data_IF_103731239313
#
_entry.id   IF_103731239313
#
_cell.length_a   1.000
_cell.length_b   1.000
_cell.length_c   1.000
_cell.angle_alpha   90.00
_cell.angle_beta   90.00
_cell.angle_gamma   90.00
#
_symmetry.space_group_name_H-M   'P 1'
#
loop_
_entity.id
_entity.type
_entity.pdbx_description
1 polymer ?
#
# COMPACT_ATOMS: atom_id res chain seq x y z
N UNK A 1 26.18 -1.39 -5.31
CA UNK A 1 24.93 -1.14 -4.46
C UNK A 1 24.98 -1.46 -2.84
N UNK A 2 26.06 -1.87 -2.44
CA UNK A 2 26.74 -2.14 -1.14
C UNK A 2 26.55 -1.12 -0.19
N UNK A 3 27.08 0.39 -0.47
CA UNK A 3 27.45 1.18 0.09
C UNK A 3 25.87 2.22 0.23
N UNK A 4 24.49 1.97 -0.03
CA UNK A 4 23.62 2.54 -0.44
C UNK A 4 22.79 1.47 0.65
N UNK A 5 22.92 0.01 0.79
CA UNK A 5 22.60 -0.45 1.64
C UNK A 5 23.05 -0.55 3.23
N UNK A 6 24.25 -0.56 2.34
CA UNK A 6 24.89 -0.23 4.55
C UNK A 6 24.37 1.40 5.17
N UNK A 7 23.94 2.51 3.88
CA UNK A 7 23.43 3.85 4.91
C UNK A 7 22.18 3.74 4.97
N UNK A 8 21.35 2.86 4.25
CA UNK A 8 20.15 2.33 4.82
C UNK A 8 20.30 1.70 6.07
N UNK A 9 21.02 0.59 6.29
CA UNK A 9 20.73 -0.29 7.34
C UNK A 9 21.02 0.22 8.69
N UNK A 10 22.61 1.40 8.26
CA UNK A 10 23.10 2.47 9.28
C UNK A 10 22.02 3.54 9.63
N UNK A 11 20.60 4.01 8.93
CA UNK A 11 20.07 4.44 9.42
C UNK A 11 18.77 4.40 10.10
N UNK A 12 18.36 3.04 9.77
CA UNK A 12 17.66 2.39 10.33
C UNK A 12 18.13 1.69 12.04
N UNK A 13 19.38 1.50 11.81
CA UNK A 13 20.06 1.09 13.25
C UNK A 13 20.31 2.44 13.98
N UNK A 14 20.55 3.37 13.84
CA UNK A 14 20.53 4.42 14.41
C UNK A 14 19.72 5.70 14.97
N UNK A 15 18.24 4.98 14.20
CA UNK A 15 16.86 5.44 14.09
C UNK A 15 16.36 4.49 15.38
N UNK A 16 16.53 3.24 15.20
CA UNK A 16 16.24 2.10 16.32
C UNK A 16 16.73 2.01 17.67
N UNK A 17 18.00 2.83 17.57
CA UNK A 17 18.76 2.38 18.87
C UNK A 17 18.49 4.39 19.51
N UNK A 18 18.34 4.99 18.84
CA UNK A 18 18.46 6.36 19.00
C UNK A 18 16.59 6.45 19.87
N UNK A 19 15.37 6.02 19.27
CA UNK A 19 14.33 5.71 19.49
C UNK A 19 13.58 5.90 20.84
N UNK A 20 14.55 4.61 21.31
CA UNK A 20 14.36 4.34 23.01
C UNK A 20 14.81 5.01 23.71
N UNK A 21 14.74 5.97 23.72
CA UNK A 21 15.45 6.78 24.96
C UNK A 21 15.10 8.45 25.13
N UNK A 22 14.26 9.27 24.23
CA UNK A 22 13.23 10.23 24.76
C UNK A 22 12.87 10.54 23.43
N UNK A 23 11.25 10.54 24.22
CA UNK A 23 10.29 11.03 23.13
C UNK A 23 10.66 11.87 21.77
N UNK A 24 11.03 13.29 22.32
CA UNK A 24 11.44 14.74 21.72
C UNK A 24 12.60 14.27 20.55
N UNK A 25 13.46 13.43 20.82
CA UNK A 25 14.53 13.00 20.07
C UNK A 25 13.62 12.31 18.98
N UNK A 26 12.86 11.28 19.32
CA UNK A 26 12.74 10.44 18.24
C UNK A 26 11.56 11.23 17.03
N UNK A 27 10.71 12.25 17.27
CA UNK A 27 10.17 13.12 16.24
C UNK A 27 11.02 14.03 15.50
N UNK A 28 12.22 14.02 16.17
CA UNK A 28 12.90 14.86 15.45
C UNK A 28 14.00 14.05 14.24
N UNK A 29 14.25 12.88 14.76
CA UNK A 29 14.86 11.60 13.90
C UNK A 29 13.95 11.83 12.79
N UNK A 30 12.95 11.36 13.22
CA UNK A 30 12.20 10.72 12.08
C UNK A 30 11.66 12.09 10.67
N UNK A 31 11.31 13.26 11.25
CA UNK A 31 11.24 14.58 10.54
C UNK A 31 12.47 14.49 9.80
N UNK A 32 13.49 13.85 10.69
CA UNK A 32 15.08 14.66 9.87
C UNK A 32 14.89 13.77 8.57
N UNK A 33 14.85 12.21 8.74
CA UNK A 33 14.81 11.07 7.88
C UNK A 33 13.68 12.05 6.67
N UNK A 34 12.69 11.97 6.67
CA UNK A 34 11.68 12.36 5.78
C UNK A 34 11.98 13.79 5.18
N UNK A 35 12.56 14.67 5.73
CA UNK A 35 13.37 15.85 4.69
C UNK A 35 14.78 15.40 3.94
N UNK A 36 15.04 14.79 5.00
CA UNK A 36 16.39 14.27 4.00
C UNK A 36 16.08 13.78 2.77
N UNK A 37 14.89 12.79 3.15
CA UNK A 37 14.96 11.55 1.76
C UNK A 37 13.78 12.82 0.79
N UNK A 38 13.19 13.52 0.89
CA UNK A 38 12.56 14.52 0.28
C UNK A 38 13.48 15.89 -0.56
N UNK A 39 14.88 15.86 0.70
CA UNK A 39 15.91 16.37 -0.20
C UNK A 39 16.65 15.91 -1.18
N UNK A 40 17.21 14.81 -0.72
CA UNK A 40 17.95 14.03 -1.41
C UNK A 40 16.99 13.34 -3.04
N UNK A 41 16.46 13.20 -2.93
CA UNK A 41 14.86 12.62 -3.74
C UNK A 41 14.67 13.93 -4.73
N UNK A 42 15.22 15.24 -4.33
CA UNK A 42 14.81 16.48 -5.12
C UNK A 42 16.23 17.06 -5.62
N UNK A 43 17.57 16.85 -5.50
CA UNK A 43 18.84 16.98 -6.21
C UNK A 43 19.19 15.89 -6.82
N UNK A 44 18.58 14.83 -6.16
CA UNK A 44 19.24 13.14 -7.68
C UNK A 44 18.42 13.21 -8.50
N UNK A 45 19.80 13.86 -9.73
CA UNK A 45 18.89 13.29 -11.41
C UNK A 45 17.84 12.07 -11.59
N UNK A 46 16.57 12.44 -12.44
CA UNK A 46 15.71 11.50 -12.62
C UNK A 46 16.14 10.73 -13.07
N UNK A 47 17.63 10.20 -13.81
CA UNK A 47 18.10 9.38 -14.65
C UNK A 47 18.78 8.37 -13.54
N UNK A 48 19.08 8.63 -12.62
CA UNK A 48 19.86 7.84 -11.20
C UNK A 48 18.22 7.15 -10.60
N UNK A 49 18.06 6.12 -11.35
CA UNK A 49 16.51 5.58 -10.99
C UNK A 49 16.44 4.37 -9.87
N UNK A 50 17.74 3.81 -9.75
CA UNK A 50 18.67 3.20 -9.03
C UNK A 50 18.65 4.12 -6.89
N UNK A 51 18.42 4.86 -7.19
CA UNK A 51 19.05 6.20 -6.15
C UNK A 51 17.58 6.04 -5.66
N UNK A 52 16.83 7.07 -6.42
CA UNK A 52 15.32 7.05 -6.07
C UNK A 52 14.66 5.96 -5.35
N UNK A 53 14.74 4.54 -6.10
CA UNK A 53 14.13 3.67 -5.38
C UNK A 53 14.42 3.42 -4.40
N UNK A 54 16.23 3.57 -3.65
CA UNK A 54 16.83 3.64 -2.38
C UNK A 54 16.18 4.37 -1.68
N UNK A 55 16.11 5.33 -2.01
CA UNK A 55 15.57 6.28 -1.28
C UNK A 55 14.30 6.37 -0.54
N UNK A 56 13.51 5.54 -1.35
CA UNK A 56 12.17 5.15 -1.06
C UNK A 56 12.38 4.06 -0.15
N UNK A 57 13.05 2.89 -0.30
CA UNK A 57 12.92 1.54 0.22
C UNK A 57 13.68 1.90 1.64
N UNK A 58 14.25 2.98 1.94
CA UNK A 58 15.17 3.05 2.97
C UNK A 58 14.06 3.85 4.56
N UNK A 59 12.99 4.86 3.36
CA UNK A 59 11.93 5.38 4.38
C UNK A 59 11.01 4.32 4.44
N UNK A 60 10.95 3.10 3.87
CA UNK A 60 9.76 2.54 4.04
C UNK A 60 9.87 1.07 4.71
N UNK A 61 11.80 0.87 4.89
CA UNK A 61 12.60 0.33 6.36
C UNK A 61 12.59 1.17 7.45
N UNK A 62 12.66 2.82 7.59
CA UNK A 62 12.28 3.21 8.59
C UNK A 62 10.92 3.24 9.37
N UNK A 63 10.20 3.46 8.63
CA UNK A 63 8.88 2.81 8.97
C UNK A 63 8.48 1.62 9.63
N UNK A 64 8.79 0.73 9.24
CA UNK A 64 8.92 -0.67 9.18
C UNK A 64 9.99 -0.86 10.97
N UNK A 65 10.87 -0.27 11.29
CA UNK A 65 12.05 0.11 12.40
C UNK A 65 11.11 0.75 13.44
N UNK A 66 10.25 1.64 12.88
CA UNK A 66 9.46 2.20 13.74
C UNK A 66 8.26 1.53 14.73
N UNK A 67 7.62 0.99 13.92
CA UNK A 67 6.78 0.12 14.10
C UNK A 67 7.15 -1.29 15.08
N UNK A 68 8.35 -1.46 14.97
CA UNK A 68 9.19 -2.76 15.46
C UNK A 68 9.49 -1.93 16.92
N UNK A 69 9.51 -0.90 17.30
CA UNK A 69 9.90 -0.60 18.37
C UNK A 69 8.85 -0.98 19.54
N UNK A 70 7.73 -0.86 19.03
CA UNK A 70 6.42 -0.94 19.66
C UNK A 70 5.92 -2.18 19.67
N UNK A 71 6.62 -2.80 18.85
CA UNK A 71 6.18 -4.68 19.46
C UNK A 71 6.80 -5.44 20.80
N UNK A 72 8.70 -4.90 20.49
CA UNK A 72 9.32 -4.48 21.80
C UNK A 72 9.34 -4.23 22.76
N UNK A 73 8.61 -3.12 23.32
CA UNK A 73 8.05 -2.54 24.36
C UNK A 73 8.74 -0.90 24.12
N UNK A 74 9.78 -0.42 23.86
CA UNK A 74 10.39 0.98 23.37
C UNK A 74 9.27 1.99 22.41
N UNK A 75 8.13 1.74 22.96
CA UNK A 75 7.51 3.00 22.30
C UNK A 75 7.70 4.59 22.88
N UNK A 76 8.01 5.48 22.12
CA UNK A 76 8.80 6.00 22.19
C UNK A 76 7.83 7.66 22.66
N UNK A 77 6.02 6.96 22.21
CA UNK A 77 5.45 8.06 22.34
C UNK A 77 4.31 8.23 23.46
N UNK A 78 3.93 9.09 24.21
CA UNK A 78 2.79 8.73 25.15
C UNK A 78 1.71 8.65 24.53
N UNK A 79 0.93 8.94 23.30
CA UNK A 79 0.12 8.56 21.73
C UNK A 79 0.33 7.50 21.16
N UNK A 80 -0.70 6.46 21.46
CA UNK A 80 -0.77 5.51 21.04
C UNK A 80 -1.22 5.13 19.67
N UNK A 81 -1.28 5.63 18.80
CA UNK A 81 -1.06 5.26 17.15
C UNK A 81 -1.12 3.59 16.72
N UNK A 82 -0.45 2.69 17.69
CA UNK A 82 -0.44 1.38 17.26
C UNK A 82 -0.53 0.65 18.81
N UNK A 83 -1.92 0.89 18.68
CA UNK A 83 -2.13 0.48 20.41
C UNK A 83 -2.29 -0.92 20.63
N UNK A 84 -2.82 -1.79 19.67
CA UNK A 84 -2.29 -3.12 19.30
C UNK A 84 -0.89 -3.72 18.92
N UNK A 85 -0.06 -4.16 19.27
CA UNK A 85 1.29 -4.98 19.35
C UNK A 85 1.01 -5.80 17.88
N UNK A 86 -0.19 -6.31 17.40
CA UNK A 86 0.11 -7.18 16.32
C UNK A 86 -0.07 -6.58 15.14
N UNK A 87 -0.77 -5.21 14.98
CA UNK A 87 -1.31 -4.54 14.31
C UNK A 87 0.42 -3.37 13.85
N UNK A 88 1.00 -3.19 15.08
CA UNK A 88 2.53 -2.63 14.89
C UNK A 88 3.40 -3.81 14.12
N UNK A 89 3.34 -5.09 14.83
CA UNK A 89 4.01 -6.14 14.14
C UNK A 89 4.07 -6.42 12.48
N UNK A 90 2.50 -6.13 11.92
CA UNK A 90 1.50 -6.68 10.69
C UNK A 90 2.88 -5.06 10.24
N UNK A 91 2.27 -3.73 10.43
CA UNK A 91 3.03 -2.66 9.56
C UNK A 91 4.42 -2.76 9.74
N UNK A 92 5.46 -3.33 10.85
CA UNK A 92 6.78 -3.83 11.02
C UNK A 92 6.83 -4.61 9.58
N UNK A 93 6.05 -5.93 9.45
CA UNK A 93 6.63 -6.35 8.52
C UNK A 93 6.22 -5.76 7.24
N UNK A 94 5.68 -5.55 6.63
CA UNK A 94 5.37 -4.70 5.48
C UNK A 94 6.28 -3.93 5.05
N UNK A 95 6.45 -3.08 6.21
CA UNK A 95 7.27 -1.72 5.96
C UNK A 95 8.93 -2.40 5.13
N UNK A 96 9.46 -3.40 6.04
CA UNK A 96 10.37 -3.77 5.82
C UNK A 96 10.65 -4.65 4.68
N UNK A 97 9.27 -5.78 4.23
CA UNK A 97 9.23 -6.46 2.87
C UNK A 97 9.33 -5.71 2.18
N UNK A 98 8.49 -4.86 1.66
CA UNK A 98 8.63 -3.88 0.52
C UNK A 98 9.46 -3.10 0.85
N UNK A 99 10.46 -2.28 1.60
CA UNK A 99 11.79 -1.93 1.39
C UNK A 99 12.98 -3.11 0.61
N UNK A 100 12.71 -4.19 1.04
CA UNK A 100 13.73 -5.16 0.29
C UNK A 100 13.04 -5.58 -0.88
N UNK A 101 12.22 -5.39 -1.16
CA UNK A 101 11.09 -5.72 -2.89
C UNK A 101 11.76 -4.53 -3.39
N UNK A 102 12.07 -3.43 -2.70
CA UNK A 102 12.12 -2.05 -3.48
C UNK A 102 13.67 -1.79 -4.22
N UNK A 103 14.55 -2.62 -3.41
CA UNK A 103 15.57 -2.78 -2.90
C UNK A 103 16.44 -3.26 -4.00
N UNK A 104 15.84 -4.99 -4.87
CA UNK A 104 15.34 -5.99 -5.42
C UNK A 104 14.80 -5.97 -6.45
N UNK A 105 14.43 -4.42 -7.05
CA UNK A 105 13.54 -3.84 -8.20
C UNK A 105 12.59 -4.58 -8.39
N UNK A 106 11.49 -4.93 -7.45
CA UNK A 106 10.58 -5.66 -7.39
C UNK A 106 9.28 -4.83 -7.91
N UNK A 107 8.27 -5.01 -8.61
CA UNK A 107 7.71 -4.02 -8.70
C UNK A 107 6.08 -3.90 -8.13
N UNK A 108 5.96 -5.02 -7.36
CA UNK A 108 4.78 -5.08 -6.66
C UNK A 108 5.12 -4.60 -5.56
N UNK A 109 6.36 -4.50 -4.82
CA UNK A 109 6.59 -3.09 -3.77
C UNK A 109 7.13 -2.19 -4.03
N UNK A 110 6.87 -1.68 -5.50
CA UNK A 110 6.95 -0.33 -5.93
C UNK A 110 5.43 0.18 -5.88
N UNK A 111 4.54 -0.63 -6.24
CA UNK A 111 3.11 -0.40 -6.07
C UNK A 111 2.20 -0.24 -4.72
N UNK A 112 2.97 -1.80 -4.15
CA UNK A 112 2.45 -1.36 -2.57
C UNK A 112 3.31 -0.16 -1.44
N UNK A 113 4.00 0.29 -2.23
CA UNK A 113 5.26 1.71 -1.30
C UNK A 113 4.22 2.50 -1.69
N UNK A 114 3.74 2.90 -3.09
CA UNK A 114 3.50 4.03 -3.61
C UNK A 114 1.52 4.07 -3.01
N UNK A 115 1.03 2.59 -2.54
CA UNK A 115 -0.12 2.82 -2.19
C UNK A 115 -0.29 2.85 -0.53
N UNK A 116 0.85 2.24 0.61
CA UNK A 116 1.09 2.20 1.71
C UNK A 116 1.16 3.84 1.87
N UNK A 117 2.34 4.54 0.72
CA UNK A 117 2.19 6.00 1.05
C UNK A 117 1.27 6.82 0.94
N UNK A 118 0.37 6.71 0.04
CA UNK A 118 -0.79 7.43 -0.09
C UNK A 118 -1.79 7.31 0.94
N UNK A 119 -1.68 6.03 1.73
CA UNK A 119 -2.13 5.90 2.79
C UNK A 119 -1.73 6.85 4.03
N UNK A 120 -1.00 6.57 4.18
CA UNK A 120 0.09 7.59 5.27
C UNK A 120 -0.43 8.93 4.52
N UNK A 121 -0.31 9.61 3.71
CA UNK A 121 -0.72 10.92 3.38
C UNK A 121 -2.23 11.29 3.23
N UNK A 122 -3.08 10.01 2.66
CA UNK A 122 -4.33 10.98 3.18
C UNK A 122 -4.82 10.40 4.62
N UNK A 123 -4.50 9.50 5.45
CA UNK A 123 -4.81 9.25 6.58
C UNK A 123 -3.54 10.28 7.51
N UNK A 124 -2.69 11.07 7.43
CA UNK A 124 -2.40 12.39 8.00
C UNK A 124 -2.85 13.69 7.38
N UNK A 125 -3.40 13.71 6.81
CA UNK A 125 -3.88 14.84 6.10
C UNK A 125 -5.23 14.77 6.94
N UNK A 126 -6.33 13.93 6.84
CA UNK A 126 -7.57 13.49 7.41
C UNK A 126 -7.30 13.83 9.05
N UNK A 127 -6.73 13.01 9.69
CA UNK A 127 -6.11 13.25 10.83
C UNK A 127 -5.66 14.60 10.97
N UNK A 128 -4.87 15.35 10.71
CA UNK A 128 -4.32 16.45 11.00
C UNK A 128 -5.67 17.50 11.00
N UNK A 129 -6.40 17.46 9.83
CA UNK A 129 -7.50 18.06 10.00
C UNK A 129 -8.40 18.07 11.10
N UNK A 130 -8.74 16.97 11.28
CA UNK A 130 -9.56 16.08 12.59
C UNK A 130 -8.98 16.35 14.15
N UNK A 131 -7.72 16.83 14.09
CA UNK A 131 -7.40 16.54 15.57
C UNK A 131 -6.59 18.11 15.89
N UNK A 132 -7.13 18.95 15.35
CA UNK A 132 -6.97 20.05 16.14
C UNK A 132 -7.09 20.52 17.25
N UNK A 133 -8.10 19.72 17.92
CA UNK A 133 -7.93 19.67 19.50
C UNK A 133 -7.27 19.10 20.57
N UNK A 134 -6.48 17.89 20.07
CA UNK A 134 -5.55 17.33 20.87
C UNK A 134 -4.52 17.02 20.44
N UNK A 135 -3.55 17.54 21.47
CA UNK A 135 -2.14 17.33 21.63
C UNK A 135 -0.72 17.27 20.63
N UNK A 136 0.30 18.08 20.51
CA UNK A 136 0.91 18.54 19.87
C UNK A 136 1.87 17.46 19.18
N UNK A 137 1.69 16.31 19.59
CA UNK A 137 2.55 14.50 19.22
C UNK A 137 1.54 14.32 18.25
N UNK A 138 0.30 14.24 18.05
CA UNK A 138 -0.86 13.44 17.14
C UNK A 138 -0.71 14.46 15.89
N UNK A 139 -0.92 15.65 16.06
CA UNK A 139 -0.25 16.85 14.66
C UNK A 139 0.84 16.49 14.40
N UNK A 140 2.12 16.49 15.09
CA UNK A 140 3.26 16.05 14.33
C UNK A 140 3.11 14.30 13.68
N UNK A 141 3.06 13.71 14.57
CA UNK A 141 2.86 12.55 13.61
C UNK A 141 1.88 11.92 12.38
N UNK A 142 1.16 13.13 12.11
CA UNK A 142 -0.16 13.41 11.27
C UNK A 142 0.82 13.88 10.22
N UNK A 143 1.73 14.99 10.39
CA UNK A 143 2.09 15.66 9.32
C UNK A 143 3.93 15.08 8.65
N UNK A 144 4.42 13.88 9.63
CA UNK A 144 5.24 13.06 9.33
C UNK A 144 4.89 12.22 8.20
N UNK A 145 3.51 11.31 8.44
CA UNK A 145 2.77 11.15 7.42
C UNK A 145 2.94 11.66 6.23
N UNK A 146 2.36 12.64 6.05
CA UNK A 146 2.57 13.28 4.58
C UNK A 146 3.66 13.52 4.31
N UNK A 147 4.52 14.35 5.11
CA UNK A 147 5.81 14.30 4.33
C UNK A 147 6.19 13.07 3.70
N UNK A 148 6.72 12.27 4.60
CA UNK A 148 6.90 10.99 4.19
C UNK A 148 5.90 10.27 3.03
N UNK A 149 5.10 10.10 3.21
CA UNK A 149 4.09 9.49 2.12
C UNK A 149 3.92 10.35 0.71
N UNK A 150 4.28 11.46 0.40
CA UNK A 150 4.30 12.74 -0.53
C UNK A 150 5.72 12.20 -1.08
N UNK A 151 6.58 12.29 -0.12
CA UNK A 151 8.42 11.56 -0.69
C UNK A 151 8.34 10.34 -1.24
N UNK A 152 7.97 9.41 -0.32
CA UNK A 152 7.78 8.01 -1.30
C UNK A 152 7.23 8.02 -2.92
N UNK A 153 6.00 8.81 -3.07
CA UNK A 153 5.22 8.57 -4.28
C UNK A 153 5.99 9.73 -5.25
N UNK A 154 6.64 10.78 -4.50
CA UNK A 154 7.38 11.85 -5.55
C UNK A 154 8.76 10.65 -6.06
N UNK A 155 9.04 9.95 -5.28
CA UNK A 155 10.52 9.51 -5.94
C UNK A 155 9.89 7.88 -6.55
N UNK A 156 8.56 7.42 -6.54
CA UNK A 156 8.28 6.22 -7.37
C UNK A 156 7.30 6.57 -8.41
N UNK A 157 6.85 7.78 -9.05
CA UNK A 157 5.85 7.92 -9.77
C UNK A 157 6.34 8.61 -10.79
N UNK A 158 7.98 8.61 -11.00
CA UNK A 158 8.61 9.20 -11.91
C UNK A 158 8.90 8.35 -12.92
N UNK A 159 8.99 8.82 -14.32
CA UNK A 159 8.46 7.71 -15.52
C UNK A 159 9.66 6.66 -15.83
N UNK A 160 11.24 7.61 -15.37
CA UNK A 160 12.01 6.76 -15.69
C UNK A 160 12.11 5.56 -14.57
N UNK A 161 12.04 5.85 -12.98
CA UNK A 161 11.65 5.34 -12.61
C UNK A 161 10.83 4.01 -12.64
N UNK A 162 9.45 4.64 -13.04
CA UNK A 162 8.90 3.32 -13.21
C UNK A 162 8.87 2.18 -14.61
N UNK A 163 10.04 2.84 -15.57
CA UNK A 163 10.19 2.37 -17.26
C UNK A 163 11.85 1.15 -16.50
N UNK A 164 12.31 1.57 -15.34
CA UNK A 164 13.41 0.63 -14.29
C UNK A 164 12.57 -0.45 -13.64
N UNK A 165 11.26 -0.46 -13.07
CA UNK A 165 10.62 -1.45 -12.63
C UNK A 165 9.69 -2.15 -13.28
N UNK A 166 9.47 -1.48 -14.87
CA UNK A 166 8.55 -2.37 -15.98
C UNK A 166 9.38 -3.04 -16.48
N UNK A 167 10.65 -2.84 -16.42
CA UNK A 167 11.79 -3.63 -17.64
C UNK A 167 11.48 -5.47 -17.48
N UNK A 168 10.79 -5.74 -16.53
CA UNK A 168 11.10 -7.22 -16.57
C UNK A 168 9.51 -7.61 -15.77
N UNK A 169 8.45 -6.70 -16.46
CA UNK A 169 6.69 -6.90 -16.19
C UNK A 169 6.03 -7.22 -16.93
N UNK A 170 5.19 -7.94 -16.21
CA UNK A 170 3.40 -8.09 -16.64
C UNK A 170 3.03 -6.69 -17.15
N UNK A 171 3.54 -5.50 -17.25
CA UNK A 171 2.79 -4.43 -18.08
C UNK A 171 3.80 -4.20 -19.69
N UNK A 172 4.85 -4.65 -19.83
CA UNK A 172 5.19 -4.70 -21.32
C UNK A 172 4.58 -5.63 -21.91
N UNK A 173 3.88 -6.82 -21.06
CA UNK A 173 3.29 -7.97 -21.61
C UNK A 173 2.26 -7.78 -22.61
N UNK A 174 2.75 -8.27 -24.33
CA UNK A 174 1.68 -8.34 -25.07
C UNK A 174 0.80 -9.01 -24.95
N UNK A 175 0.88 -9.77 -23.93
CA UNK A 175 -0.58 -11.23 -23.84
C UNK A 175 -1.73 -9.77 -23.10
N UNK A 176 -3.23 -9.85 -24.10
CA UNK A 176 -4.37 -9.34 -24.12
C UNK A 176 -4.85 -9.30 -23.03
N UNK A 177 -4.56 -10.78 -21.82
CA UNK A 177 -5.39 -11.02 -20.92
C UNK A 177 -4.58 -9.99 -20.15
N UNK A 178 -3.62 -10.09 -19.71
CA UNK A 178 -2.51 -9.05 -18.71
C UNK A 178 -2.86 -7.77 -18.74
N UNK A 179 -3.09 -7.58 -20.41
CA UNK A 179 -3.33 -5.54 -20.52
C UNK A 179 -4.58 -5.33 -19.89
N UNK A 180 -5.69 -6.26 -20.25
CA UNK A 180 -6.77 -5.74 -19.76
C UNK A 180 -7.14 -6.25 -18.19
N UNK A 181 -6.22 -6.87 -17.37
CA UNK A 181 -6.43 -6.98 -16.03
C UNK A 181 -5.52 -6.30 -14.93
N UNK A 182 -4.45 -5.56 -15.98
CA UNK A 182 -2.99 -4.93 -15.09
C UNK A 182 -3.82 -4.09 -13.82
N UNK A 183 -4.31 -3.92 -14.07
CA UNK A 183 -5.08 -2.55 -13.28
C UNK A 183 -5.52 -2.51 -12.26
N UNK A 184 -6.77 -3.53 -12.30
CA UNK A 184 -7.54 -4.63 -11.36
C UNK A 184 -6.65 -5.46 -10.30
N UNK A 185 -5.40 -5.94 -11.03
CA UNK A 185 -4.39 -6.39 -10.23
C UNK A 185 -3.78 -6.19 -9.56
N UNK A 186 -3.43 -4.28 -9.81
CA UNK A 186 -2.44 -3.69 -8.72
C UNK A 186 -3.74 -3.10 -7.97
N UNK A 187 -4.60 -2.72 -8.14
CA UNK A 187 -5.55 -2.42 -7.15
C UNK A 187 -5.92 -3.22 -6.39
N UNK A 188 -5.72 -4.28 -6.61
CA UNK A 188 -6.05 -5.43 -5.92
C UNK A 188 -5.00 -5.85 -4.78
N UNK A 189 -3.66 -5.25 -5.39
CA UNK A 189 -2.62 -5.43 -4.70
C UNK A 189 -2.09 -4.24 -3.53
N UNK A 190 -2.44 -3.55 -3.98
CA UNK A 190 -2.82 -2.28 -2.75
C UNK A 190 -4.18 -2.50 -2.07
N UNK A 191 -5.44 -3.13 -2.44
CA UNK A 191 -6.99 -3.38 -1.54
C UNK A 191 -6.75 -4.30 -0.31
N UNK A 192 -5.72 -5.32 -0.64
CA UNK A 192 -5.58 -6.67 -0.09
C UNK A 192 -5.09 -6.10 1.46
N UNK A 193 -3.24 -5.56 1.44
CA UNK A 193 -2.59 -5.06 2.48
C UNK A 193 -3.53 -4.43 3.09
N UNK A 194 -4.58 -3.46 2.47
CA UNK A 194 -5.78 -2.53 3.58
C UNK A 194 -6.47 -3.48 4.15
N UNK A 195 -7.04 -4.48 3.75
CA UNK A 195 -8.39 -5.08 4.11
C UNK A 195 -7.57 -5.80 5.20
N UNK A 196 -6.27 -6.33 5.24
CA UNK A 196 -5.75 -7.14 6.53
C UNK A 196 -5.76 -6.04 7.87
N UNK A 197 -5.11 -4.63 6.89
CA UNK A 197 -4.57 -3.50 7.74
C UNK A 197 -6.08 -3.13 8.91
N UNK A 198 -6.89 -3.24 7.98
CA UNK A 198 -8.60 -3.10 8.67
C UNK A 198 -9.09 -4.04 9.29
N UNK A 199 -8.62 -5.42 9.14
CA UNK A 199 -9.12 -6.70 10.19
C UNK A 199 -8.62 -6.89 11.36
N UNK A 200 -7.30 -6.09 11.31
CA UNK A 200 -6.14 -6.67 12.53
C UNK A 200 -5.83 -5.59 13.18
N UNK A 201 -5.90 -4.47 12.79
CA UNK A 201 -5.88 -3.04 13.21
C UNK A 201 -6.79 -2.15 13.60
N UNK A 202 -7.51 -1.97 13.09
CA UNK A 202 -8.88 -1.03 13.50
C UNK A 202 -9.98 -1.21 12.42
N UNK A 203 -10.66 -2.58 13.15
CA UNK A 203 -11.91 -2.89 12.35
C UNK A 203 -13.58 -1.83 12.93
N UNK A 204 -13.63 -1.46 12.00
CA UNK A 204 -14.55 0.09 12.40
C UNK A 204 -16.24 -0.67 12.36
N UNK A 205 -15.83 -1.53 11.68
CA UNK A 205 -17.44 -2.56 11.49
C UNK A 205 -16.66 -4.03 11.84
N UNK A 206 -16.64 -4.49 13.45
CA UNK A 206 -16.32 -5.67 13.43
C UNK A 206 -16.86 -6.60 13.11
N UNK A 207 -18.50 -7.00 12.80
CA UNK A 207 -18.81 -8.06 11.99
C UNK A 207 -18.08 -8.04 10.37
N UNK A 208 -17.44 -7.14 9.82
CA UNK A 208 -17.10 -7.13 8.63
C UNK A 208 -15.36 -7.69 8.37
N UNK A 209 -14.51 -8.35 9.70
CA UNK A 209 -13.67 -8.89 9.67
C UNK A 209 -13.48 -9.78 9.05
N UNK A 210 -13.85 -10.72 9.37
CA UNK A 210 -14.05 -12.52 8.61
C UNK A 210 -13.95 -11.85 7.19
N UNK A 211 -14.85 -11.30 6.52
CA UNK A 211 -15.07 -10.92 5.14
C UNK A 211 -13.69 -10.58 4.82
N UNK A 212 -13.29 -9.39 5.39
CA UNK A 212 -11.95 -8.85 4.95
C UNK A 212 -10.95 -10.02 5.02
N UNK A 213 -10.37 -10.84 6.14
CA UNK A 213 -9.58 -11.59 5.86
C UNK A 213 -9.77 -12.28 4.79
N UNK A 214 -11.15 -12.95 4.35
CA UNK A 214 -11.19 -13.99 3.23
C UNK A 214 -11.27 -13.24 1.76
N UNK A 215 -11.49 -11.93 1.79
CA UNK A 215 -11.22 -11.45 0.27
C UNK A 215 -9.56 -10.87 0.23
N UNK A 216 -9.36 -10.66 0.98
CA UNK A 216 -7.57 -10.24 0.91
C UNK A 216 -6.68 -11.85 0.49
N UNK A 217 -6.95 -12.48 0.34
CA UNK A 217 -6.11 -13.68 -0.29
C UNK A 217 -6.73 -14.06 -1.45
N UNK A 218 -7.99 -14.38 -1.53
CA UNK A 218 -8.31 -13.90 -3.12
C UNK A 218 -7.84 -12.97 -4.05
N UNK A 219 -8.32 -12.09 -3.80
CA UNK A 219 -7.36 -10.31 -4.36
C UNK A 219 -5.80 -10.99 -4.56
N UNK A 220 -5.05 -11.07 -4.03
CA UNK A 220 -3.45 -11.86 -3.80
C UNK A 220 -3.70 -12.82 -5.06
N UNK A 221 -4.30 -13.97 -4.83
CA UNK A 221 -4.32 -14.97 -5.47
C UNK A 221 -4.97 -14.27 -6.89
N UNK A 222 -5.37 -13.71 -7.04
CA UNK A 222 -6.00 -13.82 -8.37
C UNK A 222 -5.02 -12.94 -8.87
N UNK A 223 -4.85 -11.97 -8.18
CA UNK A 223 -3.69 -10.42 -9.38
C UNK A 223 -2.50 -11.48 -9.17
N UNK A 224 -1.41 -12.45 -8.48
CA UNK A 224 -0.61 -13.71 -9.08
C UNK A 224 -0.92 -14.47 -10.25
N UNK A 225 -2.02 -14.82 -10.25
CA UNK A 225 -2.41 -15.29 -11.53
C UNK A 225 -2.70 -14.74 -12.97
N UNK A 226 -2.96 -13.56 -12.84
CA UNK A 226 -3.41 -12.38 -13.81
C UNK A 226 -1.48 -12.62 -13.73
N UNK A 227 -0.77 -11.64 -13.18
CA UNK A 227 1.10 -11.88 -13.02
C UNK A 227 1.54 -12.83 -13.98
N UNK A 228 1.00 -14.35 -13.57
CA UNK A 228 1.30 -15.72 -14.20
C UNK A 228 0.77 -15.81 -15.38
N UNK A 229 0.08 -14.77 -15.95
CA UNK A 229 -0.70 -14.49 -17.68
C UNK A 229 -1.84 -16.12 -17.10
N UNK A 230 -2.80 -16.42 -16.06
CA UNK A 230 -4.12 -17.80 -16.04
C UNK A 230 -4.62 -16.78 -15.76
N UNK A 231 -5.48 -17.23 -17.15
CA UNK A 231 -6.96 -16.88 -17.09
C UNK A 231 -8.47 -16.73 -16.46
N UNK A 232 -8.06 -18.22 -15.65
CA UNK A 232 -8.45 -17.90 -14.22
C UNK A 232 -8.32 -16.95 -13.35
N UNK A 233 -6.94 -16.09 -13.50
CA UNK A 233 -6.76 -14.88 -12.33
C UNK A 233 -7.77 -13.63 -12.61
N UNK A 234 -8.63 -13.84 -13.54
CA UNK A 234 -9.45 -12.08 -14.26
C UNK A 234 -10.96 -12.86 -13.64
N UNK A 235 -11.27 -14.24 -13.66
CA UNK A 235 -12.19 -14.70 -12.90
C UNK A 235 -12.42 -14.58 -11.31
N UNK A 236 -10.88 -14.92 -10.93
CA UNK A 236 -10.84 -14.81 -9.37
C UNK A 236 -10.77 -13.22 -8.77
N UNK A 237 -10.41 -12.75 -9.29
CA UNK A 237 -10.22 -10.96 -9.23
C UNK A 237 -11.50 -11.05 -9.02
N UNK A 238 -12.25 -10.74 -10.30
CA UNK A 238 -13.57 -10.38 -10.55
C UNK A 238 -14.83 -10.76 -9.19
N UNK A 239 -14.45 -11.86 -8.61
CA UNK A 239 -14.85 -12.50 -7.77
C UNK A 239 -14.61 -12.26 -6.22
N UNK A 240 -13.29 -11.92 -6.04
CA UNK A 240 -12.53 -11.42 -5.26
C UNK A 240 -13.08 -8.97 -5.06
N UNK A 241 -13.55 -8.70 -6.09
CA UNK A 241 -14.01 -8.01 -6.30
C UNK A 241 -15.80 -7.34 -5.66
N UNK A 242 -16.46 -8.83 -6.68
CA UNK A 242 -17.75 -8.67 -6.13
C UNK A 242 -17.47 -8.23 -4.72
N UNK A 243 -16.71 -9.54 -4.25
CA UNK A 243 -16.41 -9.48 -2.28
C UNK A 243 -16.61 -8.30 -1.82
N UNK A 244 -15.12 -7.41 -2.43
CA UNK A 244 -14.76 -6.38 -2.27
C UNK A 244 -15.85 -5.19 -2.08
N UNK A 245 -16.93 -5.29 -2.97
CA UNK A 245 -17.62 -4.32 -3.05
C UNK A 245 -19.18 -4.46 -1.95
N UNK A 246 -19.11 -5.68 -2.04
CA UNK A 246 -20.29 -6.54 -0.84
C UNK A 246 -19.50 -5.93 0.66
N UNK A 247 -18.25 -5.87 1.15
CA UNK A 247 -17.84 -5.55 2.09
C UNK A 247 -17.59 -4.43 2.19
N UNK A 248 -17.78 -3.19 1.72
CA UNK A 248 -17.56 -1.79 1.53
C UNK A 248 -18.82 -1.52 1.66
N UNK A 249 -19.85 -1.86 0.90
CA UNK A 249 -21.30 -1.28 1.39
C UNK A 249 -21.98 -2.03 2.70
N UNK A 250 -21.49 -3.06 3.11
CA UNK A 250 -21.30 -3.93 4.66
C UNK A 250 -21.23 -2.86 5.06
N UNK A 251 -19.72 -2.59 5.23
CA UNK A 251 -18.95 -1.26 6.07
C UNK A 251 -19.74 -0.17 6.24
N UNK A 252 -19.86 0.00 5.14
CA UNK A 252 -20.67 1.60 5.29
C UNK A 252 -21.90 1.84 5.98
N UNK A 253 -22.53 0.94 5.86
CA UNK A 253 -24.12 0.69 6.45
C UNK A 253 -23.59 0.30 8.22
N UNK A 254 -23.18 -0.42 8.11
CA UNK A 254 -22.60 -0.36 9.67
C UNK A 254 -22.25 0.34 10.09
N UNK A 255 -21.62 1.61 9.59
CA UNK A 255 -21.22 2.42 10.29
C UNK A 255 -21.86 3.96 10.01
N UNK A 256 -22.97 3.88 8.91
CA UNK A 256 -24.12 4.40 8.66
C UNK A 256 -25.27 4.36 10.21
N UNK A 257 -24.99 3.41 11.06
CA UNK A 257 -26.06 3.49 12.29
C UNK A 257 -24.99 3.55 13.19
N UNK A 258 -23.66 3.73 13.32
CA UNK A 258 -23.02 3.99 14.40
C UNK A 258 -22.51 5.98 14.29
N UNK A 259 -22.93 6.41 13.09
CA UNK A 259 -22.72 7.67 13.30
C UNK A 259 -20.86 8.13 12.93
N UNK A 260 -20.37 7.39 12.46
CA UNK A 260 -18.72 7.06 12.26
C UNK A 260 -18.55 7.43 10.62
N UNK A 261 -19.28 8.28 9.80
CA UNK A 261 -18.93 8.24 8.14
C UNK A 261 -17.63 8.63 7.63
N UNK A 262 -16.91 9.12 8.78
CA UNK A 262 -15.43 9.40 8.19
C UNK A 262 -15.10 8.55 7.78
N UNK A 263 -14.41 7.51 8.78
CA UNK A 263 -13.56 6.17 8.98
C UNK A 263 -14.29 5.50 7.91
N UNK A 264 -15.34 5.08 7.08
CA UNK A 264 -15.74 4.63 6.09
C UNK A 264 -14.80 5.13 4.92
N UNK A 265 -14.97 6.47 4.80
CA UNK A 265 -14.50 7.33 3.05
C UNK A 265 -12.85 6.86 3.31
N UNK A 266 -11.91 6.84 4.41
CA UNK A 266 -10.47 6.41 4.32
C UNK A 266 -10.83 5.29 3.92
N UNK A 267 -11.44 4.17 4.23
CA UNK A 267 -11.20 2.57 3.34
C UNK A 267 -11.43 2.51 2.24
N UNK A 268 -13.08 3.19 1.83
CA UNK A 268 -13.30 3.08 0.56
C UNK A 268 -12.57 3.62 -0.40
N UNK A 269 -11.83 4.69 -0.32
CA UNK A 269 -11.09 5.17 -1.15
C UNK A 269 -9.94 4.26 -1.63
N UNK A 270 -9.26 3.24 -1.02
CA UNK A 270 -8.46 2.23 -1.13
C UNK A 270 -9.32 0.54 -1.76
N UNK A 271 -10.73 0.71 -1.42
CA UNK A 271 -11.15 -0.77 -1.91
C UNK A 271 -12.00 -0.40 -3.16
N UNK A 272 -12.73 0.86 -3.11
CA UNK A 272 -13.65 0.75 -4.44
C UNK A 272 -13.10 0.82 -5.69
N UNK A 273 -11.72 1.02 -5.50
CA UNK A 273 -10.81 1.38 -7.30
C UNK A 273 -10.68 -0.04 -7.66
N UNK A 274 -10.57 -1.02 -6.10
CA UNK A 274 -10.19 -2.20 -6.88
C UNK A 274 -11.19 -2.82 -7.15
N UNK A 275 -11.97 -2.68 -6.39
CA UNK A 275 -13.43 -3.67 -6.87
C UNK A 275 -13.88 -3.30 -8.10
N UNK A 276 -14.35 -1.50 -8.84
CA UNK A 276 -14.76 -1.44 -9.96
C UNK A 276 -13.85 -2.13 -11.07
N UNK A 277 -12.51 -1.88 -10.99
CA UNK A 277 -11.73 -2.04 -11.94
C UNK A 277 -11.78 -4.05 -12.07
N UNK A 278 -11.75 -4.54 -10.70
CA UNK A 278 -11.51 -6.03 -11.01
C UNK A 278 -12.85 -6.79 -11.77
N UNK A 279 -14.01 -5.54 -11.44
CA UNK A 279 -15.25 -5.76 -11.93
C UNK A 279 -15.11 -5.99 -13.98
N UNK A 280 -15.06 -4.65 -14.04
CA UNK A 280 -14.51 -4.08 -15.46
C UNK A 280 -13.67 -5.07 -16.20
N UNK A 281 -12.62 -5.59 -15.45
CA UNK A 281 -11.56 -6.37 -15.89
C UNK A 281 -12.27 -8.04 -15.99
N UNK A 282 -13.23 -8.60 -15.75
CA UNK A 282 -14.08 -9.61 -15.36
C UNK A 282 -14.63 -9.84 -16.32
N UNK A 283 -15.83 -8.24 -16.70
CA UNK A 283 -17.03 -8.51 -17.59
C UNK A 283 -16.31 -8.00 -18.72
N UNK A 284 -15.11 -7.68 -19.22
CA UNK A 284 -14.21 -7.51 -20.53
C UNK A 284 -13.61 -8.69 -20.76
N UNK A 285 -13.28 -9.54 -19.98
CA UNK A 285 -12.98 -10.99 -20.48
C UNK A 285 -14.23 -11.99 -20.76
N UNK A 286 -14.95 -11.65 -19.61
CA UNK A 286 -16.79 -12.85 -20.55
C UNK A 286 -17.11 -12.05 -21.73
N UNK A 287 -17.06 -10.52 -22.17
CA UNK A 287 -17.64 -10.17 -23.34
C UNK A 287 -16.85 -10.76 -24.79
N UNK A 288 -15.42 -10.88 -24.47
CA UNK A 288 -14.61 -11.53 -25.44
C UNK A 288 -14.65 -12.75 -26.04
N UNK A 289 -15.34 -13.07 -24.53
CA UNK A 289 -15.37 -15.23 -24.73
C UNK A 289 -16.30 -15.12 -25.86
N UNK A 290 -17.76 -14.59 -25.31
CA UNK A 290 -18.83 -14.31 -26.35
C UNK A 290 -19.13 -14.05 -27.64
N UNK A 291 -18.01 -13.21 -27.71
CA UNK A 291 -17.82 -12.55 -29.23
C UNK A 291 -17.12 -13.84 -30.15
N UNK A 292 -16.11 -14.59 -29.26
CA UNK A 292 -15.33 -15.72 -30.25
C UNK A 292 -16.36 -16.92 -30.79
N UNK A 293 -17.24 -17.17 -29.34
CA UNK A 293 -18.30 -17.98 -29.94
C UNK A 293 -19.03 -18.08 -30.84
N UNK A 294 -19.85 -16.50 -30.83
CA UNK A 294 -21.04 -16.22 -32.00
C UNK A 294 -20.10 -15.89 -33.71
N UNK A 295 -18.23 -15.55 -33.68
CA UNK A 295 -17.81 -16.04 -34.49
C UNK A 295 -17.37 -17.39 -35.00
N UNK A 296 -17.57 -18.58 -34.18
CA UNK A 296 -17.47 -19.60 -34.44
C UNK A 296 -18.69 -20.02 -35.33
N UNK A 297 -19.69 -19.59 -35.06
CA UNK A 297 -21.02 -20.07 -35.62
C UNK A 297 -21.45 -19.90 -37.52
N UNK A 298 -20.66 -19.07 -37.58
CA UNK A 298 -21.00 -18.04 -39.26
C UNK A 298 -19.79 -19.24 -40.30
N UNK A 299 -18.90 -19.70 -39.99
CA UNK A 299 -18.00 -20.79 -40.84
C UNK A 299 -18.71 -22.61 -41.36
N UNK A 300 -19.78 -22.57 -40.57
CA UNK A 300 -20.75 -24.24 -40.73
C UNK A 300 -22.06 -23.58 -41.93
N UNK A 301 -21.67 -22.61 -42.72
CA UNK A 301 -22.97 -22.95 -43.53
C UNK A 301 -22.57 -22.46 -44.99
#
# INVERSE_FOLDING_TARGET
MLPIGSAVLTLATMTYFLWGREPSAAVWIATSIAVIGALAGALVPAARTRVHAAIAAGLMIAVGSFALSRVIGAWPFEWDALADRRYAAFIATMGIGVGIGLLRGKLWARWAAIAFAAGSALGGTLNSINMRGFRDETAWLAALGVVGGVTIISQLVRPSVRDAFMANTVWTSHDRLVRSARWAAIASFVAAPMLLLYAFGQPVAPATVCSAIAIAPVLLLGSTLVIMRRTAGVLVLAVGSLGLLAHTAATARYVELAMNERVVGYYAAFWLPAALLGLVAGGVAIWRARSVFSSGRSFGQ
#
